data_IF_267974770077
#
_entry.id   IF_267974770077
#
_cell.length_a   1.000
_cell.length_b   1.000
_cell.length_c   1.000
_cell.angle_alpha   90.00
_cell.angle_beta   90.00
_cell.angle_gamma   90.00
#
_symmetry.space_group_name_H-M   'P 1'
#
loop_
_entity.id
_entity.type
_entity.pdbx_description
1 polymer ?
#
# COMPACT_ATOMS: atom_id res chain seq x y z
N UNK A 1 -9.14 -10.39 -1.62
CA UNK A 1 -8.85 -10.95 -0.45
C UNK A 1 -8.09 -12.61 -0.29
N UNK A 2 -7.30 -12.69 0.44
CA UNK A 2 -5.83 -13.25 0.18
C UNK A 2 -6.22 -14.61 1.44
N UNK A 3 -6.37 -15.97 1.33
CA UNK A 3 -6.04 -16.62 2.03
C UNK A 3 -4.89 -17.02 2.95
N UNK A 4 -4.74 -16.34 4.04
CA UNK A 4 -3.32 -16.40 4.61
C UNK A 4 -3.66 -17.26 6.14
N UNK A 5 -2.29 -17.32 6.84
CA UNK A 5 -1.89 -17.65 7.98
C UNK A 5 -1.83 -16.67 8.76
N UNK A 6 -2.23 -16.66 10.03
CA UNK A 6 -1.58 -16.11 10.79
C UNK A 6 -0.28 -16.90 11.64
N UNK A 7 0.91 -16.31 11.69
CA UNK A 7 2.08 -17.30 12.11
C UNK A 7 1.74 -17.72 13.54
N UNK A 8 2.55 -19.16 13.61
CA UNK A 8 2.37 -19.31 15.45
C UNK A 8 3.90 -18.21 15.77
N UNK A 9 3.49 -18.06 17.13
CA UNK A 9 4.29 -17.27 18.45
C UNK A 9 3.41 -15.83 18.13
N UNK A 10 2.93 -15.36 17.06
CA UNK A 10 3.01 -13.93 17.42
C UNK A 10 1.47 -13.43 18.20
N UNK A 11 0.94 -14.39 18.89
CA UNK A 11 0.12 -13.93 20.36
C UNK A 11 0.65 -15.03 21.50
N UNK A 12 0.31 -14.71 22.79
CA UNK A 12 0.77 -15.69 24.05
C UNK A 12 -0.30 -17.03 23.57
N UNK A 13 -0.14 -18.19 23.66
CA UNK A 13 -0.48 -19.47 23.22
C UNK A 13 -1.36 -19.58 22.31
N UNK A 14 -0.77 -18.93 21.17
CA UNK A 14 -0.87 -19.44 19.65
C UNK A 14 0.46 -20.34 18.80
N UNK A 15 0.35 -21.78 19.40
CA UNK A 15 1.74 -22.30 18.92
C UNK A 15 1.43 -22.78 17.71
N UNK A 16 0.10 -22.81 16.90
CA UNK A 16 0.20 -23.48 15.71
C UNK A 16 -0.50 -22.49 14.61
N UNK A 17 0.28 -22.13 13.48
CA UNK A 17 -0.52 -21.54 12.49
C UNK A 17 -2.32 -21.26 12.32
N UNK A 18 -2.60 -20.30 12.17
CA UNK A 18 -4.46 -20.21 11.97
C UNK A 18 -4.63 -19.66 10.71
N UNK A 19 -5.45 -20.44 10.31
CA UNK A 19 -5.63 -20.18 8.96
C UNK A 19 -6.86 -18.81 8.71
N UNK A 20 -6.40 -17.96 8.37
CA UNK A 20 -7.80 -16.64 8.13
C UNK A 20 -7.59 -16.15 7.26
N UNK A 21 -8.32 -15.51 6.79
CA UNK A 21 -8.96 -14.17 5.46
C UNK A 21 -8.05 -13.60 5.85
N UNK A 22 -7.37 -12.47 5.00
CA UNK A 22 -6.44 -11.26 4.62
C UNK A 22 -6.93 -10.48 4.18
N UNK A 23 -7.26 -8.68 4.28
CA UNK A 23 -7.39 -8.07 3.53
C UNK A 23 -6.36 -6.57 3.12
N UNK A 24 -6.23 -6.65 2.34
CA UNK A 24 -4.96 -5.28 1.79
C UNK A 24 -5.36 -4.07 2.93
N UNK A 25 -4.83 -3.32 3.45
CA UNK A 25 -5.26 -2.13 3.91
C UNK A 25 -5.09 -1.52 2.93
N UNK A 26 -5.31 0.18 2.40
CA UNK A 26 -4.91 0.98 1.68
C UNK A 26 -5.55 1.96 1.89
N UNK A 27 -4.51 2.92 1.86
CA UNK A 27 -4.58 4.63 2.14
C UNK A 27 -5.35 5.29 0.80
N UNK A 28 -7.13 6.42 0.65
CA UNK A 28 -8.17 6.28 0.68
C UNK A 28 -7.65 8.28 0.43
N UNK A 29 -7.90 8.91 -1.07
CA UNK A 29 -8.31 10.18 -1.09
C UNK A 29 -9.31 10.56 -2.33
N UNK A 30 -10.09 12.12 -1.71
CA UNK A 30 -10.67 12.36 -2.36
C UNK A 30 -10.04 12.39 -4.59
N UNK A 31 -10.78 11.77 -5.22
CA UNK A 31 -10.67 12.18 -6.79
C UNK A 31 -10.45 14.10 -7.05
N UNK A 32 -10.90 14.60 -6.43
CA UNK A 32 -11.24 16.11 -6.79
C UNK A 32 -9.54 16.52 -6.26
N UNK A 33 -9.12 16.11 -4.97
CA UNK A 33 -7.63 16.45 -4.16
C UNK A 33 -6.78 17.15 -5.63
N UNK A 34 -5.94 18.14 -5.12
CA UNK A 34 -5.46 18.66 -6.54
C UNK A 34 -4.04 17.75 -6.46
N UNK A 35 -3.82 17.22 -8.00
CA UNK A 35 -2.43 16.79 -8.59
C UNK A 35 -1.01 16.31 -7.62
N UNK A 36 -0.85 17.67 -7.65
CA UNK A 36 -0.05 18.06 -6.87
C UNK A 36 0.62 17.66 -5.38
N UNK A 37 -0.49 18.11 -4.65
CA UNK A 37 -0.69 17.57 -3.37
C UNK A 37 -0.56 16.41 -3.08
N UNK A 38 -1.42 15.37 -4.41
CA UNK A 38 -1.38 13.93 -4.18
C UNK A 38 0.09 13.16 -4.17
N UNK A 39 0.80 13.74 -5.33
CA UNK A 39 1.83 14.09 -6.13
C UNK A 39 3.11 13.94 -4.74
N UNK A 40 3.11 14.92 -4.04
CA UNK A 40 3.91 15.39 -3.07
C UNK A 40 4.11 14.54 -1.58
N UNK A 41 2.90 14.43 -1.08
CA UNK A 41 2.04 13.20 -0.41
C UNK A 41 2.65 11.97 -0.55
N UNK A 42 2.49 11.40 -1.38
CA UNK A 42 2.77 9.99 -1.90
C UNK A 42 4.58 10.39 -1.92
N UNK A 43 4.88 10.89 -2.48
CA UNK A 43 6.28 10.90 -2.61
C UNK A 43 7.07 10.84 -1.08
N UNK A 44 6.74 11.69 -0.08
CA UNK A 44 6.84 11.77 0.67
C UNK A 44 6.79 10.61 2.33
N UNK A 45 5.82 9.47 1.19
CA UNK A 45 5.07 8.48 1.88
C UNK A 45 5.82 7.45 2.03
N UNK A 46 6.15 7.44 0.41
CA UNK A 46 7.50 6.46 0.07
C UNK A 46 8.95 6.32 0.25
N UNK A 47 9.09 7.39 -0.02
CA UNK A 47 10.30 7.83 0.80
C UNK A 47 11.09 7.99 1.70
N UNK A 48 10.22 7.96 2.54
CA UNK A 48 10.29 8.28 4.03
C UNK A 48 9.45 6.99 5.20
N UNK A 49 9.50 5.73 3.97
CA UNK A 49 8.74 4.53 4.60
C UNK A 49 9.59 4.13 5.94
N UNK A 50 10.80 4.04 6.15
CA UNK A 50 11.67 3.96 7.27
C UNK A 50 11.23 4.36 8.45
N UNK A 51 11.01 5.90 8.27
CA UNK A 51 10.24 6.74 9.52
C UNK A 51 8.60 5.97 9.38
N UNK A 52 7.79 5.41 8.88
CA UNK A 52 6.76 4.54 9.15
C UNK A 52 7.10 3.44 9.61
N UNK A 53 7.80 2.68 8.98
CA UNK A 53 8.34 1.22 9.60
C UNK A 53 8.44 1.12 11.15
N UNK A 54 9.21 2.54 11.75
CA UNK A 54 9.42 2.38 13.33
C UNK A 54 8.10 2.58 13.89
N UNK A 55 7.07 3.12 13.35
CA UNK A 55 5.79 3.43 14.08
C UNK A 55 5.28 1.94 14.00
N UNK A 56 4.95 1.12 12.69
CA UNK A 56 3.76 0.64 12.69
C UNK A 56 4.95 -0.89 11.26
N UNK A 57 5.17 -2.01 11.91
CA UNK A 57 5.91 -3.27 11.31
C UNK A 57 5.22 -3.02 10.16
N UNK A 58 3.87 -3.08 9.94
CA UNK A 58 2.80 -3.37 8.55
C UNK A 58 3.24 -2.09 7.57
N UNK A 59 4.14 -1.44 7.67
CA UNK A 59 4.46 0.01 6.71
C UNK A 59 6.24 -0.77 5.76
N UNK A 60 6.14 -1.70 6.46
CA UNK A 60 7.39 -2.79 5.53
C UNK A 60 6.45 -2.69 3.87
N UNK A 61 5.25 -3.11 4.18
CA UNK A 61 4.57 -3.40 2.95
C UNK A 61 3.92 -2.33 1.96
N UNK A 62 4.20 -0.89 2.58
CA UNK A 62 3.78 0.16 1.84
C UNK A 62 4.57 0.53 0.90
N UNK A 63 4.72 -0.35 -0.38
CA UNK A 63 5.70 0.23 -1.53
C UNK A 63 4.91 0.34 -2.58
N UNK A 64 5.50 1.13 -3.57
CA UNK A 64 5.00 1.67 -4.62
C UNK A 64 4.37 0.25 -5.55
N UNK A 65 5.45 -0.60 -5.71
CA UNK A 65 5.05 -1.94 -6.37
C UNK A 65 3.53 -2.56 -5.56
N UNK A 66 3.61 -2.63 -4.21
CA UNK A 66 2.48 -3.63 -3.67
C UNK A 66 1.28 -2.47 -4.00
N UNK A 67 1.65 -1.30 -3.74
CA UNK A 67 0.08 0.07 -4.05
C UNK A 67 -0.36 -0.18 -5.90
N UNK A 68 0.32 -0.88 -6.44
CA UNK A 68 0.13 -1.17 -7.67
C UNK A 68 -0.85 -2.36 -7.83
N UNK A 69 -0.01 -3.43 -7.05
CA UNK A 69 -0.33 -4.74 -7.62
C UNK A 69 -2.15 -5.05 -6.67
N UNK A 70 -1.92 -4.16 -5.60
CA UNK A 70 -3.08 -5.03 -4.75
C UNK A 70 -4.02 -3.71 -4.86
N UNK A 71 -4.28 -2.32 -5.50
CA UNK A 71 -5.00 -1.58 -5.37
C UNK A 71 -6.36 -1.95 -5.85
N UNK A 72 -7.44 -1.75 -5.30
CA UNK A 72 -8.61 -2.44 -5.62
C UNK A 72 -9.84 -1.32 -6.49
N UNK A 73 -9.07 0.08 -6.26
CA UNK A 73 -9.78 1.09 -7.17
C UNK A 73 -8.67 1.88 -7.81
N UNK A 74 -9.02 2.79 -8.91
CA UNK A 74 -8.21 3.65 -9.74
C UNK A 74 -7.29 4.73 -8.81
N UNK A 75 -5.61 4.78 -9.29
CA UNK A 75 -5.28 5.37 -8.61
C UNK A 75 -5.59 7.00 -9.11
N UNK A 76 -5.20 7.85 -7.99
CA UNK A 76 -5.08 9.31 -7.97
C UNK A 76 -4.05 9.60 -9.42
N UNK A 77 -4.49 10.47 -10.00
CA UNK A 77 -2.83 11.26 -10.93
C UNK A 77 -1.70 11.50 -10.63
N UNK A 78 -1.95 11.81 -9.18
CA UNK A 78 -0.70 12.28 -8.60
C UNK A 78 0.31 11.39 -8.23
N UNK A 79 -0.29 9.70 -7.89
CA UNK A 79 0.39 8.79 -7.65
C UNK A 79 0.90 8.46 -9.34
N UNK A 80 -0.16 8.23 -9.85
CA UNK A 80 0.27 7.94 -11.46
C UNK A 80 1.54 8.28 -11.45
N UNK A 81 1.73 9.90 -11.40
CA UNK A 81 2.84 10.91 -11.84
C UNK A 81 4.19 9.90 -11.18
N UNK A 82 4.06 10.23 -9.75
CA UNK A 82 4.89 9.57 -8.67
C UNK A 82 5.54 8.18 -9.10
N UNK A 83 4.22 6.86 -9.48
CA UNK A 83 4.82 5.60 -10.26
C UNK A 83 5.52 5.70 -11.70
N UNK A 84 4.79 6.31 -12.44
CA UNK A 84 5.64 6.51 -13.68
C UNK A 84 7.28 7.39 -13.50
N UNK A 85 7.61 8.31 -13.04
CA UNK A 85 8.82 8.52 -12.33
C UNK A 85 9.79 7.95 -11.87
N UNK A 86 9.09 7.11 -11.35
CA UNK A 86 10.00 5.77 -10.38
C UNK A 86 10.29 4.85 -11.79
N UNK A 87 8.99 4.77 -13.09
CA UNK A 87 9.64 3.40 -13.51
C UNK A 87 8.59 2.28 -13.21
N UNK A 88 7.97 2.39 -13.08
CA UNK A 88 7.06 1.75 -11.79
C UNK A 88 5.48 1.41 -13.71
N UNK A 89 5.35 0.81 -13.99
CA UNK A 89 4.13 0.61 -15.16
C UNK A 89 2.64 0.53 -14.28
N UNK A 90 2.17 1.26 -14.68
CA UNK A 90 0.10 1.69 -14.06
C UNK A 90 -0.36 0.61 -14.93
N UNK A 91 -1.06 -0.53 -14.88
CA UNK A 91 -1.92 -0.96 -15.54
C UNK A 91 -3.07 -0.42 -15.77
N UNK A 92 -3.96 -0.70 -17.08
CA UNK A 92 -4.93 0.34 -17.41
C UNK A 92 -6.02 0.52 -16.81
N UNK A 93 -6.90 -0.38 -15.99
CA UNK A 93 -7.37 -0.44 -14.83
C UNK A 93 -7.48 0.57 -13.44
N UNK A 94 -6.08 0.60 -13.86
CA UNK A 94 -5.91 1.88 -12.51
C UNK A 94 -5.60 3.46 -12.76
N UNK A 95 -6.21 3.20 -13.99
CA UNK A 95 -6.25 4.94 -14.53
C UNK A 95 -7.62 5.14 -14.58
N UNK A 96 -8.00 6.50 -13.93
CA UNK A 96 -9.01 6.83 -13.90
C UNK A 96 -10.24 7.46 -14.94
#
# INVERSE_FOLDING_TARGET
>A
MTFGFFSADVYRGVDKPVSTIGVWNVMICQKSLDTELVYKLVKALFEHNDALRKIHPSAAYTTPENAVKYSPIPLHPGTIKYLKEKGIKVPAKLIP
#
